data_IF_628335010527
#
_entry.id   IF_628335010527
#
_cell.length_a   1.000
_cell.length_b   1.000
_cell.length_c   1.000
_cell.angle_alpha   90.00
_cell.angle_beta   90.00
_cell.angle_gamma   90.00
#
_symmetry.space_group_name_H-M   'P 1'
#
loop_
_entity.id
_entity.type
_entity.pdbx_description
1 polymer ?
#
# COMPACT_ATOMS: atom_id res chain seq x y z
N UNK A 1 -16.77 -3.13 6.26
CA UNK A 1 -16.21 -4.21 5.88
C UNK A 1 -16.89 -5.14 5.51
N UNK A 2 -16.38 -6.14 4.18
CA UNK A 2 -17.08 -7.16 3.60
C UNK A 2 -18.17 -8.11 4.53
N UNK A 3 -18.88 -8.57 4.18
CA UNK A 3 -19.17 -9.81 4.90
C UNK A 3 -18.80 -10.81 4.81
N UNK A 4 -18.75 -12.21 5.11
CA UNK A 4 -18.15 -13.53 4.78
C UNK A 4 -18.07 -13.93 3.66
N UNK A 5 -19.24 -14.01 2.96
CA UNK A 5 -19.94 -14.17 1.61
C UNK A 5 -18.94 -13.03 0.05
N UNK A 6 -18.81 -12.32 1.07
CA UNK A 6 -17.40 -11.16 -0.01
C UNK A 6 -16.48 -11.03 0.00
N UNK A 7 -16.39 -11.89 1.13
CA UNK A 7 -14.38 -11.90 1.45
C UNK A 7 -13.93 -13.41 0.10
N UNK A 8 -14.70 -14.33 0.19
CA UNK A 8 -14.52 -15.09 -0.46
C UNK A 8 -14.57 -14.97 -1.95
N UNK A 9 -15.72 -14.03 -2.36
CA UNK A 9 -16.22 -13.25 -3.83
C UNK A 9 -14.66 -12.78 -4.09
N UNK A 10 -14.20 -12.01 -3.50
CA UNK A 10 -12.84 -11.29 -3.74
C UNK A 10 -12.02 -11.99 -4.05
N UNK A 11 -11.47 -12.84 -2.80
CA UNK A 11 -10.36 -13.62 -3.52
C UNK A 11 -10.83 -14.80 -4.52
N UNK A 12 -11.77 -15.75 -4.69
CA UNK A 12 -12.01 -15.75 -6.13
C UNK A 12 -11.65 -14.87 -7.26
N UNK A 13 -12.42 -13.64 -7.22
CA UNK A 13 -11.39 -12.65 -8.42
C UNK A 13 -10.78 -12.37 -8.12
N UNK A 14 -9.61 -12.23 -7.27
CA UNK A 14 -8.29 -12.03 -7.48
C UNK A 14 -8.01 -13.32 -8.08
N UNK A 15 -7.57 -14.85 -8.09
CA UNK A 15 -7.45 -16.00 -8.12
C UNK A 15 -8.06 -15.58 -9.45
N UNK A 16 -8.85 -15.37 -10.12
CA UNK A 16 -9.25 -15.66 -11.50
C UNK A 16 -7.84 -14.16 -12.59
N UNK A 17 -7.55 -13.78 -11.86
CA UNK A 17 -5.96 -12.43 -12.57
C UNK A 17 -6.99 -11.45 -13.03
N UNK A 18 -8.15 -11.34 -12.02
CA UNK A 18 -8.37 -9.89 -12.32
C UNK A 18 -7.79 -8.16 -11.70
N UNK A 19 -6.91 -8.80 -10.93
CA UNK A 19 -5.27 -7.88 -10.82
C UNK A 19 -4.20 -8.70 -10.74
N UNK A 20 -3.58 -8.07 -10.65
CA UNK A 20 -2.09 -7.83 -10.34
C UNK A 20 -1.52 -8.22 -9.37
N UNK A 21 -0.69 -9.77 -8.50
CA UNK A 21 -0.06 -9.89 -7.54
C UNK A 21 1.51 -9.25 -7.78
N UNK A 22 1.95 -8.34 -6.78
CA UNK A 22 3.03 -7.96 -6.79
C UNK A 22 3.55 -8.36 -4.93
N UNK A 23 4.52 -9.76 -5.41
CA UNK A 23 5.29 -10.23 -4.39
C UNK A 23 6.34 -9.36 -3.80
N UNK A 24 6.80 -9.08 -2.63
CA UNK A 24 8.67 -8.47 -2.09
C UNK A 24 8.89 -9.37 -1.84
N UNK A 25 10.33 -9.40 -1.30
CA UNK A 25 11.27 -10.80 -0.94
C UNK A 25 11.44 -10.11 0.64
N UNK A 26 12.25 -11.23 1.50
CA UNK A 26 12.04 -10.30 2.96
C UNK A 26 13.19 -9.21 3.25
N UNK A 27 14.04 -8.84 2.51
CA UNK A 27 14.89 -8.08 2.40
C UNK A 27 14.00 -6.47 2.18
N UNK A 28 13.09 -6.70 1.05
CA UNK A 28 12.14 -5.01 1.06
C UNK A 28 11.59 -4.86 2.42
N UNK A 29 11.71 -6.17 3.67
CA UNK A 29 11.13 -5.76 4.79
C UNK A 29 11.86 -4.83 5.27
N UNK A 30 12.82 -4.48 5.29
CA UNK A 30 14.13 -3.35 5.61
C UNK A 30 13.27 -2.34 5.42
N UNK A 31 13.34 -1.89 3.68
CA UNK A 31 13.23 -0.96 3.72
C UNK A 31 11.75 0.07 3.95
N UNK A 32 10.75 -1.30 3.98
CA UNK A 32 8.99 -0.56 4.50
C UNK A 32 9.44 -0.58 6.14
N UNK A 33 10.51 -0.97 7.04
CA UNK A 33 10.51 -1.00 8.15
C UNK A 33 10.61 0.47 8.46
N UNK A 34 11.58 1.09 7.94
CA UNK A 34 11.93 2.50 7.55
C UNK A 34 11.43 3.63 7.36
N UNK A 35 10.44 3.05 6.59
CA UNK A 35 9.14 3.90 6.14
C UNK A 35 8.20 3.97 6.94
N UNK A 36 7.91 2.85 7.80
CA UNK A 36 6.84 2.95 8.78
C UNK A 36 6.75 3.20 10.13
N UNK A 37 8.68 3.45 10.39
CA UNK A 37 8.98 4.40 11.31
C UNK A 37 8.87 6.05 11.01
N UNK A 38 9.42 6.50 10.00
CA UNK A 38 9.11 7.60 9.44
C UNK A 38 7.92 8.30 9.31
N UNK A 39 6.63 7.17 9.71
CA UNK A 39 5.57 8.47 8.64
C UNK A 39 4.43 7.64 10.53
N UNK A 40 5.21 6.79 11.02
CA UNK A 40 4.33 6.81 12.01
C UNK A 40 4.57 7.61 13.86
N UNK A 41 3.43 8.33 13.95
CA UNK A 41 3.92 9.10 15.10
C UNK A 41 2.53 9.33 16.35
N UNK A 42 2.36 9.88 17.05
CA UNK A 42 1.29 9.86 18.23
C UNK A 42 0.15 9.53 17.92
N UNK A 43 -0.40 10.46 16.41
CA UNK A 43 -1.47 10.50 15.98
C UNK A 43 -2.11 9.93 14.33
N UNK A 44 -0.42 8.89 13.89
CA UNK A 44 -0.82 8.51 12.57
C UNK A 44 0.06 6.97 13.04
N UNK A 45 -0.60 5.87 12.33
CA UNK A 45 0.75 4.82 12.03
C UNK A 45 0.60 4.77 10.23
N UNK A 46 2.12 4.32 9.34
CA UNK A 46 1.73 3.71 8.44
C UNK A 46 2.00 2.14 8.92
N UNK A 47 0.78 1.37 8.54
CA UNK A 47 0.97 0.18 8.86
C UNK A 47 1.72 -0.93 7.65
N UNK A 48 1.79 -1.93 7.78
CA UNK A 48 2.66 -3.17 6.82
C UNK A 48 1.76 -2.63 5.48
N UNK A 49 0.43 -2.86 5.50
CA UNK A 49 -0.92 -2.66 4.17
C UNK A 49 -0.05 -1.67 3.81
N UNK A 50 -0.12 -0.40 4.03
CA UNK A 50 0.39 1.21 3.56
C UNK A 50 1.73 0.92 3.07
N UNK A 51 2.32 0.55 4.07
CA UNK A 51 4.27 0.02 3.29
C UNK A 51 4.25 -0.54 2.45
N UNK A 52 3.18 -1.73 2.25
CA UNK A 52 3.59 -2.66 1.10
C UNK A 52 3.33 -2.29 -0.26
N UNK A 53 2.07 -0.58 -0.28
CA UNK A 53 1.08 -0.33 -1.13
C UNK A 53 2.64 0.82 -1.35
N UNK A 54 3.49 1.68 -0.64
CA UNK A 54 4.50 2.34 -0.65
C UNK A 54 5.45 1.65 -1.82
N UNK A 55 5.77 0.68 -1.41
CA UNK A 55 7.15 -0.09 -1.57
C UNK A 55 6.56 -1.03 -3.19
N UNK A 56 5.41 -0.87 -3.61
CA UNK A 56 5.09 -1.40 -4.88
C UNK A 56 4.61 -0.05 -5.95
N UNK A 57 4.98 1.01 -5.38
CA UNK A 57 4.58 2.72 -5.80
C UNK A 57 6.13 3.12 -6.25
N UNK A 58 6.89 2.55 -5.03
CA UNK A 58 8.34 2.60 -5.21
C UNK A 58 9.24 1.80 -6.49
N UNK A 59 9.02 0.80 -6.55
CA UNK A 59 9.13 -0.51 -7.45
C UNK A 59 9.17 -0.20 -8.94
N UNK A 60 7.72 0.30 -9.04
CA UNK A 60 7.04 0.42 -10.04
C UNK A 60 7.35 2.01 -10.88
N UNK A 61 7.58 2.62 -9.77
CA UNK A 61 6.98 5.02 -10.08
C UNK A 61 5.68 4.52 -10.65
N UNK A 62 4.73 3.92 -10.28
CA UNK A 62 3.09 4.64 -10.31
C UNK A 62 2.98 4.97 -9.23
N UNK A 63 2.42 6.33 -8.52
CA UNK A 63 2.48 7.22 -7.69
C UNK A 63 0.75 7.38 -7.55
N UNK A 64 0.00 6.98 -8.90
CA UNK A 64 -1.55 6.83 -8.61
C UNK A 64 -2.27 5.45 -7.74
N UNK A 65 -2.83 5.67 -6.70
CA UNK A 65 -3.63 4.92 -5.98
C UNK A 65 -4.92 5.43 -5.84
N UNK A 66 -5.86 4.37 -6.00
CA UNK A 66 -6.94 3.86 -5.07
C UNK A 66 -7.01 3.59 -4.10
N UNK A 67 -7.59 4.44 -3.26
CA UNK A 67 -7.53 4.08 -1.56
C UNK A 67 -9.07 4.92 -0.99
N UNK A 68 -9.43 4.39 0.33
CA UNK A 68 -10.44 5.59 0.89
C UNK A 68 -9.39 6.37 1.82
N UNK A 69 -8.17 5.46 2.34
CA UNK A 69 -7.71 6.54 3.54
C UNK A 69 -7.06 7.46 2.68
N UNK A 70 -7.34 8.81 2.28
CA UNK A 70 -7.01 9.94 1.47
C UNK A 70 -5.74 10.56 2.33
N UNK A 71 -6.26 10.71 3.55
CA UNK A 71 -5.32 11.82 4.73
C UNK A 71 -3.99 11.00 4.64
N UNK A 72 -3.83 9.87 4.99
CA UNK A 72 -2.45 9.23 5.31
C UNK A 72 -1.63 8.93 3.93
N UNK A 73 -2.22 8.70 3.28
CA UNK A 73 -1.65 8.88 1.70
C UNK A 73 -1.35 10.01 1.13
N UNK A 74 -1.91 11.05 1.50
CA UNK A 74 -1.63 12.95 1.08
C UNK A 74 -0.30 12.83 2.08
N UNK A 75 0.27 12.28 3.11
CA UNK A 75 1.32 12.40 3.63
C UNK A 75 2.14 11.99 3.11
N UNK A 76 2.34 10.78 2.77
CA UNK A 76 3.67 9.88 2.17
C UNK A 76 4.23 10.77 1.18
N UNK A 77 5.37 10.41 0.52
CA UNK A 77 6.19 11.14 -0.12
C UNK A 77 7.36 9.98 -0.62
N UNK A 78 7.44 9.47 -1.57
CA UNK A 78 8.35 9.00 -2.56
C UNK A 78 9.59 8.94 -2.39
N UNK A 79 10.89 8.57 -2.44
CA UNK A 79 11.86 8.62 -2.34
C UNK A 79 12.40 10.01 -3.18
N UNK A 80 11.65 9.74 -4.50
CA UNK A 80 12.39 10.79 -5.02
C UNK A 80 11.58 12.10 -4.80
N UNK A 81 10.49 12.37 -4.07
CA UNK A 81 9.77 13.27 -3.41
C UNK A 81 8.36 13.23 -3.93
N UNK A 82 7.92 12.48 -4.58
CA UNK A 82 6.34 12.45 -5.60
C UNK A 82 5.21 11.99 -4.33
N UNK A 83 4.49 13.18 -4.81
CA UNK A 83 3.38 12.68 -3.49
C UNK A 83 2.19 11.76 -4.52
N UNK A 84 1.45 10.63 -3.82
CA UNK A 84 0.25 9.83 -5.17
C UNK A 84 -0.98 11.23 -5.17
N UNK A 85 -1.03 10.49 -6.23
CA UNK A 85 -2.36 10.79 -7.13
C UNK A 85 -3.26 10.09 -6.45
N UNK A 86 -4.61 10.31 -5.70
CA UNK A 86 -5.88 9.60 -5.43
C UNK A 86 -6.77 9.10 -6.78
N UNK A 87 -7.34 8.52 -7.02
CA UNK A 87 -8.17 8.10 -8.11
C UNK A 87 -9.64 7.81 -7.55
#
# INVERSE_FOLDING_TARGET
>A
MLGERGRFGLLRWVGMGSVQIFPFDTEDLLDMTDWMARYTHERAEMDLADASLYWVAHETGVNRILTLDVRDFSRYRLPDGRAFEMI
#
